data_IF_382601054440
#
_entry.id   IF_382601054440
#
_cell.length_a   1.000
_cell.length_b   1.000
_cell.length_c   1.000
_cell.angle_alpha   90.00
_cell.angle_beta   90.00
_cell.angle_gamma   90.00
#
_symmetry.space_group_name_H-M   'P 1'
#
loop_
_entity.id
_entity.type
_entity.pdbx_description
1 polymer ?
#
# COMPACT_ATOMS: atom_id res chain seq x y z
N UNK A 1 7.00 -4.55 2.57
CA UNK A 1 6.49 -3.67 3.34
C UNK A 1 6.13 -2.25 3.00
N UNK A 2 5.53 -0.98 3.38
CA UNK A 2 5.64 0.35 2.87
C UNK A 2 5.45 1.16 4.53
N UNK A 3 5.89 2.18 4.48
CA UNK A 3 6.02 3.36 5.10
C UNK A 3 6.03 4.37 4.55
N UNK A 4 5.45 5.18 5.90
CA UNK A 4 5.84 7.31 5.38
C UNK A 4 6.91 7.60 6.65
N UNK A 5 8.24 8.08 6.25
CA UNK A 5 9.02 8.25 6.75
C UNK A 5 9.05 10.35 6.92
N UNK A 6 8.58 10.89 8.10
CA UNK A 6 8.57 12.80 8.47
C UNK A 6 9.58 13.34 8.23
N UNK A 7 10.61 13.76 7.16
CA UNK A 7 12.08 14.22 6.67
C UNK A 7 12.49 14.83 8.10
N UNK A 8 11.59 16.07 8.77
CA UNK A 8 12.21 16.95 9.42
C UNK A 8 12.31 15.86 11.16
N UNK A 9 11.21 15.24 11.52
CA UNK A 9 11.03 14.92 12.91
C UNK A 9 12.45 12.70 12.55
N UNK A 10 12.11 12.61 11.69
CA UNK A 10 12.51 11.15 11.77
C UNK A 10 10.94 10.52 11.66
N UNK A 11 10.15 10.58 11.90
CA UNK A 11 8.72 10.10 12.24
C UNK A 11 8.14 8.87 11.28
N UNK A 12 8.26 8.03 11.64
CA UNK A 12 7.77 6.76 10.67
C UNK A 12 6.63 6.25 10.89
N UNK A 13 5.95 5.93 10.20
CA UNK A 13 4.17 5.33 10.33
C UNK A 13 4.53 3.90 9.28
N UNK A 14 4.02 2.99 9.34
CA UNK A 14 4.06 1.69 8.82
C UNK A 14 2.24 1.42 8.45
N UNK A 15 2.68 1.05 7.05
CA UNK A 15 1.30 0.20 6.84
C UNK A 15 0.48 -0.57 7.85
N UNK A 16 -0.24 -0.61 8.29
CA UNK A 16 -1.01 -2.19 9.36
C UNK A 16 -0.63 -3.25 9.17
N UNK A 17 0.18 -3.45 7.69
CA UNK A 17 -0.06 -5.03 6.96
C UNK A 17 1.42 -5.36 5.85
N UNK A 18 1.77 -6.32 6.21
CA UNK A 18 3.22 -6.53 5.04
C UNK A 18 2.13 -6.85 3.40
N UNK A 19 2.76 -6.92 2.50
CA UNK A 19 2.83 -6.67 1.67
C UNK A 19 3.28 -8.18 0.73
N UNK A 20 2.54 -8.77 0.17
CA UNK A 20 3.55 -9.40 -0.59
C UNK A 20 3.00 -9.41 -2.33
N UNK A 21 4.01 -9.12 -3.04
CA UNK A 21 4.11 -9.00 -4.66
C UNK A 21 3.85 -10.29 -5.59
N UNK A 22 2.97 -10.70 -4.76
CA UNK A 22 2.33 -12.29 -5.78
C UNK A 22 1.24 -11.29 -6.61
N UNK A 23 0.75 -12.17 -8.00
CA UNK A 23 2.39 -12.69 -9.17
C UNK A 23 3.17 -11.81 -8.98
N UNK A 24 4.33 -12.89 -9.44
CA UNK A 24 6.23 -12.61 -9.38
C UNK A 24 6.00 -11.98 -10.42
N UNK A 25 5.22 -11.54 -11.40
CA UNK A 25 5.30 -10.24 -12.21
C UNK A 25 5.09 -8.87 -11.81
N UNK A 26 4.62 -8.81 -10.79
CA UNK A 26 4.41 -7.37 -9.62
C UNK A 26 5.82 -6.63 -10.05
N UNK A 27 6.44 -5.68 -10.67
CA UNK A 27 7.36 -5.15 -10.72
C UNK A 27 7.67 -3.93 -9.86
N UNK A 28 6.37 -3.34 -10.03
CA UNK A 28 5.89 -2.21 -8.85
C UNK A 28 5.08 -2.26 -7.81
N UNK A 29 4.69 -3.20 -7.08
CA UNK A 29 4.39 -3.30 -5.88
C UNK A 29 3.46 -2.33 -5.05
N UNK A 30 4.42 -0.87 -5.18
CA UNK A 30 4.30 0.42 -4.37
C UNK A 30 4.45 1.34 -5.19
N UNK A 31 3.52 1.97 -5.06
CA UNK A 31 3.28 3.66 -6.12
C UNK A 31 2.58 5.14 -5.03
N UNK A 32 3.14 6.05 -5.11
CA UNK A 32 2.62 6.70 -4.68
C UNK A 32 2.80 7.76 -5.60
N UNK A 33 1.55 9.01 -5.23
CA UNK A 33 0.90 9.81 -6.16
C UNK A 33 1.46 11.30 -4.55
N UNK A 34 2.58 12.30 -5.35
CA UNK A 34 2.76 13.26 -4.06
C UNK A 34 1.79 14.42 -3.81
N UNK A 35 1.15 14.62 -5.28
CA UNK A 35 -0.36 15.63 -5.33
C UNK A 35 -1.15 15.12 -4.40
N UNK A 36 -1.69 13.82 -3.71
CA UNK A 36 -2.56 13.57 -3.59
C UNK A 36 -2.67 12.48 -2.18
N UNK A 37 -1.21 12.40 -1.44
CA UNK A 37 -0.57 11.56 -0.72
C UNK A 37 -1.57 10.20 -1.00
N UNK A 38 -1.66 9.72 -1.92
CA UNK A 38 -2.01 8.47 -2.09
C UNK A 38 -0.90 7.29 -2.38
N UNK A 39 -0.96 6.65 -1.61
CA UNK A 39 -0.03 5.23 -1.73
C UNK A 39 -1.20 4.06 -2.07
N UNK A 40 -0.57 3.98 -3.79
CA UNK A 40 -1.08 2.23 -4.49
C UNK A 40 -0.26 1.47 -3.72
N UNK A 41 -0.72 0.15 -3.35
CA UNK A 41 -0.39 -1.13 -2.97
C UNK A 41 -1.10 -1.84 -3.96
N UNK A 42 0.15 -2.69 -4.66
CA UNK A 42 -0.44 -3.84 -5.43
C UNK A 42 0.63 -5.63 -4.81
N UNK A 43 -1.21 -6.22 -4.70
CA UNK A 43 -0.67 -7.77 -4.35
C UNK A 43 -1.74 -8.06 -3.38
N UNK A 44 -0.86 -9.39 -2.17
CA UNK A 44 -1.66 -9.25 -1.34
C UNK A 44 -0.93 -9.14 0.26
N UNK A 45 -2.21 -8.36 0.81
CA UNK A 45 -1.95 -7.99 2.76
C UNK A 45 -2.09 -9.43 2.75
N UNK A 46 -1.36 -9.05 4.02
CA UNK A 46 -0.98 -10.32 5.02
C UNK A 46 -0.59 -11.65 4.57
N UNK A 47 -0.31 -11.84 3.45
CA UNK A 47 -0.12 -13.26 2.46
C UNK A 47 -1.55 -14.24 2.57
N UNK A 48 -2.83 -12.95 2.27
CA UNK A 48 -3.68 -13.44 1.81
C UNK A 48 -4.14 -14.39 0.82
N UNK A 49 -4.26 -15.12 0.16
CA UNK A 49 -5.45 -15.58 -0.76
C UNK A 49 -6.08 -14.17 -1.72
N UNK A 50 -6.66 -13.37 -1.26
CA UNK A 50 -7.10 -11.86 -1.88
C UNK A 50 -6.17 -11.25 -2.26
N UNK A 51 -6.25 -10.89 -3.74
CA UNK A 51 -5.19 -10.33 -4.02
C UNK A 51 -5.57 -8.56 -4.57
N UNK A 52 -5.15 -8.12 -5.25
CA UNK A 52 -5.92 -6.87 -5.76
C UNK A 52 -4.93 -5.64 -5.84
N UNK A 53 -5.52 -4.49 -6.03
CA UNK A 53 -4.60 -3.05 -6.02
C UNK A 53 -5.17 -2.01 -4.62
N UNK A 54 -4.87 -1.71 -3.71
CA UNK A 54 -5.10 -0.97 -2.45
C UNK A 54 -4.82 0.21 -2.30
N UNK A 55 -5.78 0.83 -2.54
CA UNK A 55 -5.00 2.83 -2.38
C UNK A 55 -5.72 3.08 -1.09
N UNK A 56 -4.38 3.64 -0.35
CA UNK A 56 -4.51 4.09 0.87
C UNK A 56 -3.94 6.02 0.99
N UNK A 57 -5.14 6.79 1.36
CA UNK A 57 -4.67 8.17 1.68
C UNK A 57 -3.63 8.75 2.69
N UNK A 58 -2.75 9.26 2.82
CA UNK A 58 -2.27 9.31 4.27
C UNK A 58 -2.57 10.87 4.52
N UNK A 59 -3.07 11.15 5.51
CA UNK A 59 -3.41 12.24 6.20
C UNK A 59 -1.90 13.11 7.31
N UNK A 60 -0.69 12.02 7.12
CA UNK A 60 0.76 12.85 7.64
C UNK A 60 0.68 12.14 8.75
N UNK A 61 -0.67 11.28 9.84
CA UNK A 61 -0.42 10.43 10.57
C UNK A 61 -0.41 9.04 10.50
N UNK A 62 -1.52 9.02 9.81
CA UNK A 62 -2.31 7.34 9.64
C UNK A 62 -2.67 7.11 7.92
N UNK A 63 -2.22 5.95 7.33
CA UNK A 63 -2.71 5.17 6.27
C UNK A 63 -4.31 5.35 6.11
N UNK A 64 -4.97 5.56 5.26
CA UNK A 64 -6.69 5.36 5.59
C UNK A 64 -7.23 4.38 4.11
N UNK A 65 -7.36 3.60 4.00
CA UNK A 65 -7.70 3.00 2.46
C UNK A 65 -9.18 4.02 2.27
N UNK A 66 -8.72 4.14 0.67
CA UNK A 66 -10.24 4.40 0.25
C UNK A 66 -10.67 4.06 -0.98
N UNK A 67 -9.83 3.03 -1.41
CA UNK A 67 -10.64 1.87 -2.73
C UNK A 67 -9.95 0.92 -2.66
N UNK A 68 -10.02 0.22 -2.70
CA UNK A 68 -9.60 -1.32 -3.51
C UNK A 68 -10.27 -2.07 -4.51
N UNK A 69 -9.66 -2.66 -5.55
CA UNK A 69 -9.77 -3.11 -7.10
C UNK A 69 -9.37 -4.46 -6.45
N UNK A 70 -10.08 -5.32 -6.12
CA UNK A 70 -9.75 -6.84 -6.08
C UNK A 70 -9.82 -7.43 -7.62
N UNK A 71 -8.70 -8.20 -7.69
CA UNK A 71 -8.80 -9.30 -8.70
C UNK A 71 -9.49 -10.26 -8.44
N UNK A 72 -10.32 -10.78 -9.44
CA UNK A 72 -10.78 -11.68 -9.49
C UNK A 72 -10.21 -13.51 -8.88
N UNK A 73 -11.22 -14.45 -8.05
CA UNK A 73 -10.19 -15.16 -7.43
C UNK A 73 -9.96 -16.68 -9.01
N UNK A 74 -9.05 -16.92 -8.92
CA UNK A 74 -9.13 -18.25 -10.35
C UNK A 74 -9.90 -19.52 -9.72
#
# INVERSE_FOLDING_TARGET
MAAAIDAKSGRVTSLPFTVFDWPIDVTEPLSYRADSCLLGVHGSRNESTERGTYYYAFDGKTFRLRTSANEPKP
#
